data_IF_921050055295
#
_entry.id   IF_921050055295
#
_cell.length_a   1.000
_cell.length_b   1.000
_cell.length_c   1.000
_cell.angle_alpha   90.00
_cell.angle_beta   90.00
_cell.angle_gamma   90.00
#
_symmetry.space_group_name_H-M   'P 1'
#
loop_
_entity.id
_entity.type
_entity.pdbx_description
1 polymer ?
#
# COMPACT_ATOMS: atom_id res chain seq x y z
N UNK A 1 25.29 19.28 55.73
CA UNK A 1 26.04 18.76 57.25
C UNK A 1 26.97 17.85 57.39
N UNK A 2 28.04 18.37 58.34
CA UNK A 2 29.03 16.86 58.42
C UNK A 2 30.94 17.62 58.16
N UNK A 3 31.45 18.26 59.44
CA UNK A 3 32.71 18.88 59.80
C UNK A 3 33.81 17.31 59.39
N UNK A 4 34.49 17.91 58.77
CA UNK A 4 35.59 16.83 58.82
C UNK A 4 37.04 17.55 59.29
N UNK A 5 37.77 17.33 60.49
CA UNK A 5 38.69 18.23 61.00
C UNK A 5 40.11 18.00 60.26
N UNK A 6 40.46 18.99 60.10
CA UNK A 6 41.40 18.83 59.25
C UNK A 6 42.75 19.98 59.59
N UNK A 7 44.02 19.60 60.08
CA UNK A 7 45.15 20.77 60.79
C UNK A 7 45.27 21.36 59.15
N UNK A 8 45.55 22.90 59.59
CA UNK A 8 46.08 23.31 58.19
C UNK A 8 47.42 23.87 58.58
N UNK A 9 48.38 23.36 57.99
CA UNK A 9 49.81 24.05 57.92
C UNK A 9 50.04 25.37 58.04
N UNK A 10 50.25 26.01 58.71
CA UNK A 10 51.36 27.70 57.87
C UNK A 10 52.20 27.63 57.60
N UNK A 11 52.27 27.55 56.11
CA UNK A 11 53.04 28.03 55.01
C UNK A 11 53.18 26.63 54.06
N UNK A 12 52.19 27.23 53.20
CA UNK A 12 52.49 26.54 51.79
C UNK A 12 51.36 26.25 50.57
N UNK A 13 51.51 26.91 49.64
CA UNK A 13 50.25 27.51 47.94
C UNK A 13 50.44 25.59 47.50
N UNK A 14 49.27 25.64 48.08
CA UNK A 14 48.02 24.71 47.98
C UNK A 14 47.08 25.02 46.65
N UNK A 15 48.04 24.69 45.89
CA UNK A 15 46.78 24.82 43.92
C UNK A 15 47.34 23.41 44.30
N UNK A 16 45.08 22.74 45.07
CA UNK A 16 44.14 22.02 44.80
C UNK A 16 44.18 21.78 43.45
N UNK A 17 45.02 20.29 42.81
CA UNK A 17 44.72 20.15 41.29
C UNK A 17 43.46 19.24 41.57
N UNK A 18 42.46 20.24 41.12
CA UNK A 18 41.16 19.18 40.89
C UNK A 18 40.86 18.76 39.70
N UNK A 19 40.77 17.31 40.03
CA UNK A 19 40.88 16.50 39.01
C UNK A 19 39.27 15.91 38.55
N UNK A 20 38.78 16.68 37.81
CA UNK A 20 37.44 16.06 37.51
C UNK A 20 36.89 15.09 36.93
N UNK A 21 36.79 13.70 37.78
CA UNK A 21 36.46 12.29 36.84
C UNK A 21 34.77 12.39 35.88
N UNK A 22 34.83 12.65 34.66
CA UNK A 22 33.85 13.13 33.86
C UNK A 22 33.25 11.94 33.09
N UNK A 23 32.24 11.18 33.63
CA UNK A 23 31.66 9.70 33.28
C UNK A 23 31.73 10.07 31.57
N UNK A 24 31.63 8.79 30.59
CA UNK A 24 31.71 8.37 29.24
C UNK A 24 30.52 8.85 28.82
N UNK A 25 29.35 9.14 29.42
CA UNK A 25 27.74 9.53 28.85
C UNK A 25 28.11 10.90 29.22
N UNK A 26 28.26 11.42 30.69
CA UNK A 26 28.50 12.89 30.66
C UNK A 26 29.13 13.49 29.74
N UNK A 27 30.32 13.10 29.42
CA UNK A 27 31.31 13.77 28.01
C UNK A 27 30.91 13.56 27.01
N UNK A 28 29.67 12.45 26.56
CA UNK A 28 29.01 12.64 25.42
C UNK A 28 28.00 13.68 25.64
N UNK A 29 26.90 13.92 26.64
CA UNK A 29 26.48 14.78 26.59
C UNK A 29 26.63 15.84 26.65
N UNK A 30 27.97 16.72 27.80
CA UNK A 30 28.47 17.78 27.05
C UNK A 30 29.07 18.06 26.24
N UNK A 31 29.67 17.24 25.19
CA UNK A 31 29.68 17.21 23.70
C UNK A 31 28.55 17.45 22.72
N UNK A 32 27.46 16.89 23.26
CA UNK A 32 26.02 17.09 22.06
C UNK A 32 25.02 18.56 23.03
N UNK A 33 25.45 18.94 23.83
CA UNK A 33 24.50 19.60 24.69
C UNK A 33 24.29 21.01 23.60
N UNK A 34 25.68 21.23 22.78
CA UNK A 34 25.58 22.56 22.10
C UNK A 34 25.42 21.91 20.24
N UNK A 35 24.93 20.51 20.19
CA UNK A 35 24.88 19.93 18.74
C UNK A 35 23.69 19.78 18.35
N UNK A 36 22.63 21.40 19.04
CA UNK A 36 21.28 21.24 18.40
C UNK A 36 21.57 21.95 17.07
N UNK A 37 20.43 21.08 15.94
CA UNK A 37 20.49 21.19 14.42
C UNK A 37 19.86 22.86 14.84
N UNK A 38 20.71 24.61 13.80
CA UNK A 38 20.11 25.32 14.73
C UNK A 38 19.20 25.85 13.64
N UNK A 39 19.52 24.90 12.40
CA UNK A 39 17.94 25.47 11.49
C UNK A 39 17.36 24.47 10.83
N UNK A 40 16.79 23.06 10.88
CA UNK A 40 15.86 22.33 10.33
C UNK A 40 14.83 23.63 9.57
N UNK A 41 15.10 24.32 8.68
CA UNK A 41 15.18 25.25 7.48
C UNK A 41 15.47 24.30 6.60
N UNK A 42 14.06 23.64 5.65
CA UNK A 42 14.54 23.21 4.16
C UNK A 42 15.08 24.20 3.15
N UNK A 43 16.80 23.32 3.53
CA UNK A 43 17.35 24.36 2.26
C UNK A 43 17.00 24.11 0.78
N UNK A 44 16.59 24.83 -0.01
CA UNK A 44 16.29 24.80 -1.45
C UNK A 44 17.08 24.14 -2.65
N UNK A 45 18.66 23.62 -1.68
CA UNK A 45 19.77 22.82 -2.65
C UNK A 45 19.32 21.67 -2.69
N UNK A 46 19.88 21.10 -3.97
CA UNK A 46 19.72 19.54 -4.52
C UNK A 46 19.48 18.64 -3.32
N UNK A 47 18.26 18.50 -2.85
CA UNK A 47 18.07 17.17 -2.10
C UNK A 47 18.03 16.14 -2.87
N UNK A 48 18.78 15.13 -2.73
CA UNK A 48 18.68 13.77 -3.12
C UNK A 48 16.79 12.96 -3.09
N UNK A 49 16.44 13.25 -3.98
CA UNK A 49 14.55 12.69 -4.08
C UNK A 49 14.89 11.27 -3.79
N UNK A 50 15.38 10.78 -2.60
CA UNK A 50 15.04 8.75 -2.58
C UNK A 50 13.59 8.66 -2.91
N UNK A 51 13.79 7.68 -4.03
CA UNK A 51 12.40 7.19 -4.29
C UNK A 51 12.03 5.90 -3.66
N UNK A 52 10.99 6.32 -2.83
CA UNK A 52 10.14 4.76 -2.23
C UNK A 52 8.66 4.64 -3.21
N UNK A 53 8.88 3.24 -3.33
CA UNK A 53 7.77 2.45 -4.39
C UNK A 53 6.41 2.50 -3.43
N UNK A 54 5.73 3.19 -3.61
CA UNK A 54 4.03 3.59 -2.78
C UNK A 54 2.84 2.71 -3.83
N UNK A 55 2.49 1.63 -2.64
CA UNK A 55 1.19 0.86 -3.66
C UNK A 55 0.17 2.16 -3.84
N UNK A 56 -0.38 2.21 -5.45
CA UNK A 56 -1.32 3.52 -6.02
C UNK A 56 -2.33 2.63 -6.73
N UNK A 57 -2.88 1.93 -5.86
CA UNK A 57 -4.26 1.06 -6.19
C UNK A 57 -4.02 0.05 -7.91
N UNK A 58 -4.71 0.32 -8.67
CA UNK A 58 -4.92 -1.00 -9.57
C UNK A 58 -5.02 0.16 -10.84
N UNK A 59 -4.62 -0.93 -12.28
CA UNK A 59 -4.32 0.10 -13.72
C UNK A 59 -5.48 -1.19 -14.69
N UNK A 60 -5.87 -0.48 -15.50
CA UNK A 60 -6.79 -1.19 -16.31
C UNK A 60 -5.15 -2.36 -17.35
N UNK A 61 -4.03 -1.76 -16.99
CA UNK A 61 -2.91 -2.25 -17.58
C UNK A 61 -1.46 -2.28 -17.33
N UNK A 62 -0.90 -3.08 -17.20
CA UNK A 62 0.13 -3.44 -16.19
C UNK A 62 1.08 -4.50 -16.84
N UNK A 63 2.26 -4.85 -16.49
CA UNK A 63 2.95 -6.17 -16.27
C UNK A 63 2.07 -7.17 -15.54
N UNK A 64 2.58 -8.51 -16.28
CA UNK A 64 1.09 -9.42 -15.87
C UNK A 64 1.97 -10.22 -14.81
N UNK A 65 3.08 -9.68 -14.07
CA UNK A 65 3.45 -10.01 -13.21
C UNK A 65 2.48 -9.57 -11.65
N UNK A 66 2.36 -8.40 -11.84
CA UNK A 66 1.46 -7.60 -11.51
C UNK A 66 -0.13 -7.90 -11.43
N UNK A 67 -0.66 -8.56 -12.05
CA UNK A 67 -2.05 -9.16 -11.94
C UNK A 67 -2.53 -9.07 -10.80
N UNK A 68 -3.77 -8.30 -10.35
CA UNK A 68 -4.71 -8.69 -9.74
C UNK A 68 -6.09 -9.75 -10.06
N UNK A 69 -5.56 -11.03 -9.53
CA UNK A 69 -6.49 -12.23 -9.87
C UNK A 69 -7.67 -11.87 -9.38
N UNK A 70 -8.25 -11.74 -8.46
CA UNK A 70 -9.17 -11.62 -7.59
C UNK A 70 -10.05 -10.28 -7.77
N UNK A 71 -9.18 -9.11 -8.20
CA UNK A 71 -10.04 -7.66 -9.21
C UNK A 71 -10.63 -7.69 -9.98
N UNK A 72 -9.51 -8.71 -11.15
CA UNK A 72 -9.84 -8.99 -12.82
C UNK A 72 -11.32 -9.84 -12.71
N UNK A 73 -11.25 -11.03 -12.01
CA UNK A 73 -12.28 -11.97 -12.17
C UNK A 73 -13.38 -11.43 -11.07
N UNK A 74 -13.44 -10.32 -10.50
CA UNK A 74 -14.59 -9.87 -9.65
C UNK A 74 -15.02 -8.66 -10.60
N UNK A 75 -14.43 -8.04 -11.64
CA UNK A 75 -15.14 -7.50 -12.60
C UNK A 75 -15.48 -8.36 -13.76
N UNK A 76 -14.95 -9.19 -14.44
CA UNK A 76 -15.28 -10.23 -15.24
C UNK A 76 -16.77 -10.46 -14.94
N UNK A 77 -17.35 -11.29 -13.48
CA UNK A 77 -18.34 -11.56 -13.04
C UNK A 77 -19.41 -10.42 -13.37
N UNK A 78 -18.79 -9.54 -12.96
CA UNK A 78 -19.99 -7.88 -12.91
C UNK A 78 -20.21 -7.70 -14.67
N UNK A 79 -19.07 -7.88 -15.39
CA UNK A 79 -19.80 -8.06 -16.70
C UNK A 79 -20.61 -8.86 -17.48
N UNK A 80 -20.05 -10.13 -16.81
CA UNK A 80 -20.83 -11.14 -17.09
C UNK A 80 -22.18 -11.10 -16.98
N UNK A 81 -22.45 -10.38 -15.78
CA UNK A 81 -23.81 -10.61 -15.10
C UNK A 81 -24.55 -9.56 -15.61
N UNK A 82 -23.84 -7.84 -15.95
CA UNK A 82 -24.57 -7.92 -16.72
C UNK A 82 -25.17 -7.69 -18.02
N UNK A 83 -24.34 -8.25 -18.90
CA UNK A 83 -24.42 -8.90 -20.32
C UNK A 83 -25.18 -9.57 -20.52
N UNK A 84 -25.28 -11.10 -19.44
CA UNK A 84 -26.24 -11.80 -19.50
C UNK A 84 -28.11 -11.26 -18.87
N UNK A 85 -27.94 -10.89 -17.82
CA UNK A 85 -29.14 -10.27 -16.76
C UNK A 85 -30.22 -10.24 -17.52
N UNK A 86 -30.35 -9.37 -18.81
CA UNK A 86 -31.41 -9.16 -18.82
C UNK A 86 -32.36 -10.83 -20.52
N UNK A 87 -30.82 -11.32 -20.75
CA UNK A 87 -31.35 -13.01 -21.14
C UNK A 87 -31.90 -13.88 -20.47
N UNK A 88 -31.05 -13.97 -19.15
CA UNK A 88 -31.56 -14.92 -18.10
C UNK A 88 -32.79 -14.28 -17.39
N UNK A 89 -33.41 -13.24 -17.70
CA UNK A 89 -35.01 -12.99 -17.14
C UNK A 89 -35.61 -13.63 -18.63
N UNK A 90 -35.52 -13.37 -19.29
CA UNK A 90 -36.17 -13.98 -21.00
C UNK A 90 -35.94 -15.18 -20.40
N UNK A 91 -35.33 -15.84 -20.24
CA UNK A 91 -34.74 -17.45 -20.11
C UNK A 91 -35.81 -18.25 -19.42
N UNK A 92 -36.58 -17.53 -18.21
CA UNK A 92 -37.04 -17.57 -17.04
C UNK A 92 -38.46 -17.75 -17.62
N UNK A 93 -38.73 -16.56 -18.21
CA UNK A 93 -40.03 -16.81 -18.64
C UNK A 93 -40.61 -17.46 -19.31
N UNK A 94 -39.65 -17.53 -20.69
CA UNK A 94 -39.71 -19.07 -21.46
C UNK A 94 -40.27 -19.99 -20.94
N UNK A 95 -39.19 -20.65 -19.86
CA UNK A 95 -39.01 -22.08 -19.04
C UNK A 95 -40.60 -21.63 -18.39
N UNK A 96 -40.88 -20.81 -17.72
CA UNK A 96 -42.13 -20.74 -17.24
C UNK A 96 -43.60 -20.89 -18.38
N UNK A 97 -43.60 -20.50 -19.06
CA UNK A 97 -44.00 -20.24 -20.46
C UNK A 97 -44.24 -21.84 -20.80
N UNK A 98 -42.98 -22.24 -21.40
CA UNK A 98 -42.75 -23.98 -21.72
C UNK A 98 -43.46 -24.84 -21.19
N UNK A 99 -43.26 -24.85 -19.08
CA UNK A 99 -43.72 -25.44 -18.20
C UNK A 99 -45.28 -25.07 -18.05
N UNK A 100 -45.85 -23.92 -18.16
CA UNK A 100 -47.75 -24.11 -18.70
C UNK A 100 -47.92 -24.44 -19.83
N UNK A 101 -47.80 -24.18 -21.03
CA UNK A 101 -47.88 -25.36 -22.57
C UNK A 101 -47.91 -26.65 -22.22
N UNK A 102 -46.59 -27.21 -21.45
CA UNK A 102 -46.52 -28.65 -20.94
C UNK A 102 -47.87 -29.42 -20.19
N UNK A 103 -48.56 -28.66 -19.70
CA UNK A 103 -49.32 -28.75 -18.91
C UNK A 103 -51.10 -28.42 -19.07
N UNK A 104 -50.67 -28.04 -20.68
CA UNK A 104 -52.43 -27.51 -20.94
C UNK A 104 -53.01 -28.44 -21.72
N UNK A 105 -53.97 -28.62 -21.63
CA UNK A 105 -55.25 -29.25 -22.82
C UNK A 105 -56.29 -28.44 -23.57
N UNK A 106 -56.22 -28.82 -24.79
CA UNK A 106 -54.76 -30.17 -25.71
C UNK A 106 -53.46 -29.89 -25.76
N UNK A 107 -52.81 -30.62 -25.99
CA UNK A 107 -51.32 -31.00 -26.14
C UNK A 107 -51.05 -29.66 -27.78
N UNK A 108 -50.32 -28.72 -27.41
CA UNK A 108 -49.46 -28.00 -28.16
C UNK A 108 -48.39 -27.90 -29.01
N UNK A 109 -47.73 -29.17 -29.39
CA UNK A 109 -46.65 -29.79 -29.61
C UNK A 109 -45.72 -28.21 -30.57
N UNK A 110 -46.56 -27.98 -31.54
CA UNK A 110 -45.65 -26.97 -31.88
C UNK A 110 -45.31 -25.32 -31.31
N UNK A 111 -46.35 -25.52 -30.62
CA UNK A 111 -45.76 -24.09 -29.63
C UNK A 111 -44.88 -24.31 -28.56
N UNK A 112 -44.64 -25.87 -28.08
CA UNK A 112 -43.64 -26.72 -26.99
C UNK A 112 -42.39 -26.48 -27.43
N UNK A 113 -42.62 -26.84 -28.98
CA UNK A 113 -41.13 -26.94 -29.88
C UNK A 113 -40.37 -26.09 -29.84
N UNK A 114 -41.11 -24.99 -30.44
CA UNK A 114 -40.69 -23.22 -30.87
C UNK A 114 -40.27 -22.62 -29.27
N UNK A 115 -41.11 -22.90 -28.27
CA UNK A 115 -40.35 -22.32 -27.17
C UNK A 115 -38.96 -23.06 -26.27
N UNK A 116 -39.21 -24.40 -26.60
CA UNK A 116 -37.80 -25.34 -26.44
C UNK A 116 -36.57 -25.00 -27.40
N UNK A 117 -37.15 -24.64 -28.88
CA UNK A 117 -35.69 -23.86 -29.84
C UNK A 117 -35.31 -22.18 -29.19
N UNK A 118 -36.03 -21.55 -28.84
CA UNK A 118 -36.05 -20.35 -28.14
C UNK A 118 -34.95 -20.32 -27.07
N UNK A 119 -35.43 -21.06 -25.94
CA UNK A 119 -34.55 -21.17 -24.85
C UNK A 119 -33.43 -21.88 -25.35
N UNK A 120 -32.72 -22.71 -26.26
CA UNK A 120 -31.44 -23.22 -26.78
C UNK A 120 -30.93 -22.49 -26.96
N UNK A 121 -31.26 -21.45 -27.92
CA UNK A 121 -30.96 -19.96 -28.73
C UNK A 121 -30.36 -18.84 -27.81
N UNK A 122 -31.29 -18.97 -27.07
CA UNK A 122 -30.85 -18.05 -25.77
C UNK A 122 -29.57 -18.34 -24.99
N UNK A 123 -29.97 -19.63 -24.51
CA UNK A 123 -29.15 -20.22 -23.58
C UNK A 123 -27.65 -20.41 -24.42
N UNK A 124 -27.78 -20.36 -25.65
CA UNK A 124 -26.52 -20.47 -26.33
C UNK A 124 -25.88 -19.18 -25.89
N UNK A 125 -26.58 -18.34 -26.53
CA UNK A 125 -26.11 -16.43 -26.43
C UNK A 125 -25.71 -16.41 -24.81
N UNK A 126 -26.10 -16.99 -23.74
CA UNK A 126 -25.23 -16.84 -22.53
C UNK A 126 -24.35 -17.14 -22.29
N UNK A 127 -23.90 -18.45 -23.15
CA UNK A 127 -22.83 -19.07 -22.60
C UNK A 127 -21.80 -18.65 -23.64
N UNK A 128 -21.62 -18.03 -24.78
CA UNK A 128 -21.17 -17.50 -25.65
C UNK A 128 -20.55 -16.57 -24.98
N UNK A 129 -20.81 -15.76 -23.94
CA UNK A 129 -20.21 -14.20 -23.23
C UNK A 129 -19.13 -15.23 -22.63
N UNK A 130 -17.91 -14.21 -22.44
CA UNK A 130 -16.90 -14.89 -22.10
C UNK A 130 -16.38 -15.01 -20.38
N UNK A 131 -15.64 -15.79 -20.19
CA UNK A 131 -15.47 -15.37 -18.68
C UNK A 131 -14.69 -14.50 -18.31
N UNK A 132 -13.60 -13.92 -19.20
CA UNK A 132 -12.59 -13.29 -18.76
C UNK A 132 -12.08 -12.63 -19.87
N UNK A 133 -12.04 -11.34 -20.07
CA UNK A 133 -11.97 -10.37 -21.32
C UNK A 133 -10.10 -9.51 -21.00
N UNK A 134 -10.00 -8.71 -21.89
CA UNK A 134 -8.51 -7.60 -21.59
C UNK A 134 -9.21 -6.49 -20.62
N UNK A 135 -10.81 -6.21 -20.92
CA UNK A 135 -11.14 -4.92 -20.11
C UNK A 135 -11.15 -5.32 -18.58
N UNK A 136 -11.60 -7.14 -18.61
CA UNK A 136 -11.48 -7.08 -16.93
C UNK A 136 -10.35 -7.02 -16.20
N UNK A 137 -9.37 -7.00 -17.05
CA UNK A 137 -8.03 -7.31 -16.06
C UNK A 137 -7.47 -5.86 -15.30
N UNK A 138 -6.60 -6.51 -14.26
CA UNK A 138 -6.45 -5.26 -13.63
C UNK A 138 -5.10 -5.15 -12.70
N UNK A 139 -4.34 -4.46 -13.04
CA UNK A 139 -2.53 -4.62 -11.99
C UNK A 139 -2.29 -4.04 -11.13
N UNK A 140 -2.04 -4.43 -10.14
CA UNK A 140 -1.36 -3.67 -8.90
C UNK A 140 -0.39 -2.91 -9.46
N UNK A 141 -0.93 -0.88 -8.93
CA UNK A 141 -0.10 -0.12 -9.55
C UNK A 141 0.77 0.34 -8.53
N UNK A 142 2.08 0.75 -8.35
CA UNK A 142 3.06 1.19 -8.24
C UNK A 142 3.61 2.42 -8.27
N UNK A 143 3.84 3.92 -7.69
CA UNK A 143 4.06 5.13 -8.04
C UNK A 143 5.40 5.10 -7.03
N UNK A 144 6.36 6.24 -7.77
CA UNK A 144 7.40 6.38 -7.23
C UNK A 144 7.04 7.42 -6.26
N UNK A 145 7.53 7.62 -5.10
CA UNK A 145 7.27 9.29 -4.28
C UNK A 145 8.32 9.31 -3.43
N UNK A 146 8.78 10.71 -4.39
CA UNK A 146 9.89 11.45 -3.54
C UNK A 146 9.71 11.32 -1.67
N UNK A 147 10.41 10.53 -1.23
CA UNK A 147 10.64 10.81 -0.15
C UNK A 147 12.01 12.10 0.46
N UNK A 148 11.98 12.59 1.45
CA UNK A 148 13.09 13.53 1.67
C UNK A 148 13.65 13.13 2.61
N UNK A 149 15.25 12.99 1.68
CA UNK A 149 16.00 12.41 3.07
C UNK A 149 16.64 13.70 3.51
N UNK A 150 17.05 13.67 4.56
CA UNK A 150 17.87 14.67 5.35
C UNK A 150 19.40 14.38 5.93
N UNK A 151 20.37 14.78 4.89
CA UNK A 151 21.69 14.69 5.01
C UNK A 151 21.94 15.60 6.61
N UNK A 152 22.94 15.22 7.39
CA UNK A 152 23.50 15.75 8.54
C UNK A 152 25.11 15.35 8.37
N UNK A 153 25.87 15.97 8.59
CA UNK A 153 27.32 15.47 9.11
C UNK A 153 28.08 15.88 9.81
N UNK A 154 28.69 15.37 10.55
CA UNK A 154 29.55 15.55 11.57
C UNK A 154 30.95 15.96 11.14
N UNK A 155 31.90 16.99 11.46
CA UNK A 155 32.95 17.56 11.12
C UNK A 155 33.82 17.19 12.39
N UNK A 156 34.61 17.05 12.73
CA UNK A 156 35.09 16.69 14.29
C UNK A 156 36.44 17.03 13.77
N UNK A 157 37.24 18.30 14.18
CA UNK A 157 38.58 18.92 13.70
C UNK A 157 39.25 18.67 15.29
N UNK A 158 40.30 17.78 15.45
CA UNK A 158 41.09 17.76 16.64
C UNK A 158 42.50 18.12 16.07
N UNK A 159 43.03 19.09 17.13
CA UNK A 159 44.51 19.72 17.41
C UNK A 159 45.19 19.02 17.95
N UNK A 160 46.11 18.63 17.57
CA UNK A 160 46.70 17.36 17.55
C UNK A 160 48.48 18.24 17.73
N UNK A 161 48.55 19.63 17.82
CA UNK A 161 49.42 20.42 18.42
C UNK A 161 49.91 20.14 19.90
N UNK A 162 50.93 19.32 20.25
CA UNK A 162 51.49 19.06 21.42
C UNK A 162 52.55 19.80 22.18
#
# INVERSE_FOLDING_TARGET
GGGGQGQASADGEGKDEFVFQISKDEYLDLLFEDLALPNLKKNQHRQLNEFKTHRAGFTSNGVPANISVVRSLQNSLARRTAMTAGKRRELRALEEDLETISRSEPVQLLEEERLRKEIAELRAKIERVPFIDTFDLRYKNYEKRPEPSSQAVMFCLMDVSG
#
